data_IF_316761789574
#
_entry.id   IF_316761789574
#
_cell.length_a   1.000
_cell.length_b   1.000
_cell.length_c   1.000
_cell.angle_alpha   90.00
_cell.angle_beta   90.00
_cell.angle_gamma   90.00
#
_symmetry.space_group_name_H-M   'P 1'
#
loop_
_entity.id
_entity.type
_entity.pdbx_description
1 polymer ?
#
# COMPACT_ATOMS: atom_id res chain seq x y z
N UNK A 1 -51.42 -17.84 39.23
CA UNK A 1 -50.68 -17.48 37.79
C UNK A 1 -49.23 -17.17 37.69
N UNK A 2 -48.37 -17.60 37.38
CA UNK A 2 -46.97 -17.75 37.39
C UNK A 2 -46.40 -17.28 35.52
N UNK A 3 -46.07 -16.34 35.33
CA UNK A 3 -45.11 -16.02 33.91
C UNK A 3 -43.82 -16.46 34.55
N UNK A 4 -43.56 -17.33 33.61
CA UNK A 4 -41.83 -17.79 33.37
C UNK A 4 -41.40 -17.12 32.18
N UNK A 5 -40.43 -16.51 32.14
CA UNK A 5 -39.85 -15.18 31.35
C UNK A 5 -38.71 -16.39 30.93
N UNK A 6 -38.70 -17.16 29.66
CA UNK A 6 -37.39 -17.82 29.45
C UNK A 6 -37.07 -16.61 28.52
N UNK A 7 -35.52 -16.63 29.03
CA UNK A 7 -34.75 -15.87 28.64
C UNK A 7 -33.87 -16.91 27.99
N UNK A 8 -33.94 -16.97 26.19
CA UNK A 8 -32.94 -18.05 25.64
C UNK A 8 -32.03 -17.31 25.35
N UNK A 9 -30.84 -17.16 26.52
CA UNK A 9 -29.42 -17.03 25.54
C UNK A 9 -28.91 -17.82 24.90
N UNK A 10 -29.58 -17.30 23.31
CA UNK A 10 -28.55 -17.46 22.02
C UNK A 10 -27.08 -17.29 22.11
N UNK A 11 -26.36 -18.48 22.74
CA UNK A 11 -24.50 -18.62 22.58
C UNK A 11 -24.63 -18.70 20.93
N UNK A 12 -24.32 -18.09 20.10
CA UNK A 12 -23.29 -18.32 19.12
C UNK A 12 -22.01 -18.72 18.93
N UNK A 13 -22.41 -19.80 18.94
CA UNK A 13 -20.89 -20.50 18.69
C UNK A 13 -20.14 -20.05 17.64
N UNK A 14 -19.21 -19.04 18.22
CA UNK A 14 -18.31 -18.64 17.47
C UNK A 14 -17.06 -19.29 16.80
N UNK A 15 -17.51 -20.00 15.56
CA UNK A 15 -16.11 -20.77 15.27
C UNK A 15 -14.95 -20.34 15.32
N UNK A 16 -13.85 -21.55 15.08
CA UNK A 16 -12.71 -21.65 15.47
C UNK A 16 -12.32 -20.60 14.44
N UNK A 17 -12.40 -20.27 12.76
CA UNK A 17 -11.98 -19.58 12.37
C UNK A 17 -12.88 -18.25 12.32
N UNK A 18 -13.69 -17.73 12.96
CA UNK A 18 -13.90 -16.62 13.20
C UNK A 18 -12.78 -16.11 14.70
N UNK A 19 -12.88 -16.68 15.70
CA UNK A 19 -12.17 -16.52 16.23
C UNK A 19 -10.64 -16.40 16.39
N UNK A 20 -10.15 -17.14 15.39
CA UNK A 20 -8.05 -16.95 14.35
C UNK A 20 -8.69 -15.67 13.54
N UNK A 21 -9.94 -14.99 12.94
CA UNK A 21 -9.66 -14.02 12.27
C UNK A 21 -9.85 -12.70 13.35
N UNK A 22 -10.48 -12.95 14.21
CA UNK A 22 -10.52 -12.20 15.35
C UNK A 22 -9.48 -11.94 15.87
N UNK A 23 -8.72 -12.84 16.01
CA UNK A 23 -7.44 -12.74 17.35
C UNK A 23 -6.26 -12.55 16.13
N UNK A 24 -6.03 -12.59 14.62
CA UNK A 24 -5.21 -12.37 13.72
C UNK A 24 -5.65 -10.19 13.77
N UNK A 25 -6.86 -10.21 13.62
CA UNK A 25 -6.96 -8.71 13.31
C UNK A 25 -6.82 -8.10 14.39
N UNK A 26 -6.97 -8.55 16.28
CA UNK A 26 -6.22 -8.23 17.11
C UNK A 26 -5.02 -7.54 17.31
N UNK A 27 -4.18 -8.61 17.00
CA UNK A 27 -2.93 -9.00 16.60
C UNK A 27 -2.40 -7.30 15.81
N UNK A 28 -3.23 -8.32 14.37
CA UNK A 28 -2.15 -6.68 13.52
C UNK A 28 -3.02 -5.73 13.77
N UNK A 29 -4.24 -5.12 14.48
CA UNK A 29 -4.06 -3.94 15.43
C UNK A 29 -3.14 -3.62 16.38
N UNK A 30 -2.44 -4.70 17.40
CA UNK A 30 -1.75 -4.12 18.32
C UNK A 30 -0.74 -3.94 17.79
N UNK A 31 0.03 -4.67 16.38
CA UNK A 31 0.95 -4.26 16.26
C UNK A 31 1.17 -3.33 15.20
N UNK A 32 0.14 -2.34 14.22
CA UNK A 32 0.00 -1.46 13.96
C UNK A 32 0.88 -0.30 14.67
N UNK A 33 1.78 0.41 14.21
CA UNK A 33 2.55 1.33 14.68
C UNK A 33 1.17 2.20 15.23
N UNK A 34 1.32 2.65 16.03
CA UNK A 34 0.05 3.63 16.87
C UNK A 34 0.28 4.92 15.75
N UNK A 35 0.00 5.32 14.35
CA UNK A 35 -0.12 6.07 13.98
C UNK A 35 -0.72 7.00 14.09
N UNK A 36 0.46 7.80 15.10
CA UNK A 36 -0.15 9.27 15.26
C UNK A 36 -1.12 9.90 16.05
N UNK A 37 -1.11 9.82 17.12
CA UNK A 37 -1.60 11.27 18.21
C UNK A 37 -1.25 11.81 17.70
N UNK A 38 -1.83 12.61 17.00
CA UNK A 38 -0.47 14.01 16.95
C UNK A 38 -1.30 15.23 18.06
N UNK A 39 -0.40 14.55 19.34
CA UNK A 39 -0.36 15.17 20.53
C UNK A 39 0.37 16.40 20.43
N UNK A 40 1.30 16.73 19.38
CA UNK A 40 2.34 17.01 19.58
C UNK A 40 1.97 18.20 18.70
N UNK A 41 0.61 18.72 18.32
CA UNK A 41 0.48 19.60 17.31
C UNK A 41 0.98 19.71 15.69
N UNK A 42 1.57 18.22 16.09
CA UNK A 42 2.17 17.90 14.59
C UNK A 42 0.86 17.51 13.21
N UNK A 43 0.83 18.26 12.27
CA UNK A 43 0.01 17.94 11.05
C UNK A 43 0.45 16.73 10.55
N UNK A 44 -0.33 15.43 10.87
CA UNK A 44 0.07 14.27 10.12
C UNK A 44 -0.39 14.38 8.69
N UNK A 45 0.74 13.80 7.78
CA UNK A 45 0.17 14.05 6.49
C UNK A 45 0.42 12.65 6.15
N UNK A 46 -0.37 12.16 4.71
CA UNK A 46 -0.46 10.94 4.07
C UNK A 46 -0.26 11.24 2.52
N UNK A 47 1.44 10.77 2.27
CA UNK A 47 1.55 10.82 1.06
C UNK A 47 1.85 9.31 0.30
N UNK A 48 0.61 9.92 -0.87
CA UNK A 48 0.38 7.93 -1.42
C UNK A 48 1.19 8.47 -2.67
N UNK A 49 1.95 7.57 -3.09
CA UNK A 49 2.81 7.28 -4.21
C UNK A 49 2.62 6.29 -5.48
N UNK A 50 1.96 6.26 -6.54
CA UNK A 50 1.58 5.45 -7.24
C UNK A 50 2.74 5.30 -8.66
N UNK A 51 3.37 3.88 -8.67
CA UNK A 51 4.33 3.89 -9.81
C UNK A 51 3.40 3.27 -10.65
N UNK A 52 2.75 4.43 -11.45
CA UNK A 52 2.40 3.44 -12.96
C UNK A 52 3.08 2.85 -13.99
N UNK A 53 4.18 3.42 -14.16
CA UNK A 53 5.33 2.59 -14.71
C UNK A 53 5.56 1.26 -14.76
N UNK A 54 5.12 0.84 -13.74
CA UNK A 54 5.76 -0.48 -13.16
C UNK A 54 6.92 -0.26 -12.05
N UNK A 55 6.98 -0.52 -11.35
CA UNK A 55 8.01 -1.41 -10.52
C UNK A 55 8.26 -2.99 -10.06
N UNK A 56 9.14 -3.67 -10.49
CA UNK A 56 9.60 -5.25 -10.29
C UNK A 56 9.85 -5.43 -9.07
N UNK A 57 9.04 -5.85 -7.90
CA UNK A 57 8.92 -5.76 -6.90
C UNK A 57 10.50 -6.92 -6.12
N UNK A 58 10.10 -7.59 -7.27
CA UNK A 58 11.39 -8.63 -6.96
C UNK A 58 12.65 -8.42 -7.22
N UNK A 59 12.85 -7.54 -8.48
CA UNK A 59 14.25 -6.52 -8.63
C UNK A 59 14.56 -5.35 -7.60
N UNK A 60 13.29 -5.33 -6.95
CA UNK A 60 13.40 -4.30 -5.87
C UNK A 60 13.89 -4.38 -4.39
N UNK A 61 13.25 -5.13 -3.98
CA UNK A 61 13.48 -5.86 -3.04
C UNK A 61 13.38 -7.56 -3.01
N UNK A 62 14.76 -7.83 -3.21
CA UNK A 62 14.74 -9.61 -3.82
C UNK A 62 14.79 -10.11 -2.42
N UNK A 63 14.04 -11.84 -2.63
CA UNK A 63 14.37 -12.25 -1.53
C UNK A 63 15.69 -13.56 -1.96
N UNK A 64 17.10 -12.63 -2.31
CA UNK A 64 18.17 -13.70 -2.35
C UNK A 64 18.62 -14.56 -1.67
N UNK A 65 18.06 -14.61 -0.47
CA UNK A 65 18.42 -16.01 0.45
C UNK A 65 16.84 -17.10 0.16
N UNK A 66 16.30 -16.83 -0.93
CA UNK A 66 15.84 -18.16 -1.32
C UNK A 66 16.21 -18.92 -2.38
N UNK A 67 16.95 -20.41 -2.02
CA UNK A 67 17.54 -20.92 -3.04
C UNK A 67 17.07 -20.88 -5.00
N UNK A 68 16.28 -20.57 -4.96
CA UNK A 68 15.76 -20.55 -6.12
C UNK A 68 15.44 -19.82 -6.90
N UNK A 69 15.81 -18.05 -6.28
CA UNK A 69 15.48 -16.77 -6.69
C UNK A 69 16.59 -16.72 -7.99
N UNK A 70 18.28 -16.70 -7.41
CA UNK A 70 19.02 -16.74 -8.97
C UNK A 70 18.80 -17.37 -10.12
N UNK A 71 17.68 -18.86 -9.73
CA UNK A 71 17.83 -19.94 -11.13
C UNK A 71 16.68 -19.40 -11.60
N UNK A 72 15.66 -18.83 -11.19
CA UNK A 72 14.11 -17.84 -12.13
C UNK A 72 14.27 -17.08 -12.20
N UNK A 73 15.22 -16.00 -11.66
CA UNK A 73 15.35 -14.54 -12.70
C UNK A 73 16.60 -14.72 -13.24
N UNK A 74 17.38 -15.51 -13.38
CA UNK A 74 18.79 -15.46 -14.29
C UNK A 74 19.40 -14.44 -13.90
N UNK A 75 19.84 -13.87 -15.42
CA UNK A 75 21.01 -12.56 -15.50
C UNK A 75 20.22 -11.20 -14.68
N UNK A 76 18.78 -10.95 -14.18
CA UNK A 76 18.25 -9.59 -13.43
C UNK A 76 18.61 -10.12 -12.29
N UNK A 77 18.98 -11.55 -11.48
CA UNK A 77 19.05 -11.80 -10.35
C UNK A 77 20.11 -10.89 -9.54
N UNK A 78 19.41 -9.84 -8.54
CA UNK A 78 20.13 -9.02 -7.12
C UNK A 78 20.90 -10.33 -6.75
N UNK A 79 21.81 -10.11 -6.47
CA UNK A 79 23.41 -10.72 -5.44
C UNK A 79 23.71 -10.58 -4.25
N UNK A 80 24.13 -10.87 -3.29
CA UNK A 80 24.06 -10.59 -1.71
C UNK A 80 25.96 -9.90 -1.88
N UNK A 81 26.23 -10.72 -3.27
CA UNK A 81 27.97 -10.14 -3.27
C UNK A 81 28.33 -9.31 -4.93
N UNK A 82 29.47 -9.22 -5.23
CA UNK A 82 29.97 -8.54 -6.10
C UNK A 82 29.73 -6.80 -6.12
N UNK A 83 30.26 -6.40 -7.75
CA UNK A 83 30.32 -5.33 -7.60
C UNK A 83 28.67 -4.40 -7.76
N UNK A 84 27.72 -4.92 -7.77
CA UNK A 84 26.25 -4.78 -7.92
C UNK A 84 25.41 -5.38 -6.76
N UNK A 85 26.20 -5.31 -5.25
CA UNK A 85 25.49 -6.29 -4.45
C UNK A 85 24.37 -5.68 -3.79
N UNK A 86 23.55 -6.27 -3.91
CA UNK A 86 22.11 -5.75 -2.78
C UNK A 86 22.44 -5.54 -1.22
N UNK A 87 21.62 -4.50 -1.04
CA UNK A 87 21.89 -3.69 0.35
C UNK A 87 20.85 -5.16 1.42
N UNK A 88 21.91 -5.87 2.16
CA UNK A 88 20.44 -6.43 2.55
C UNK A 88 19.80 -5.88 3.84
N UNK A 89 18.57 -6.45 3.70
CA UNK A 89 17.57 -5.35 4.85
C UNK A 89 17.88 -6.81 5.95
N UNK A 90 17.50 -8.08 6.02
CA UNK A 90 17.69 -8.88 6.40
C UNK A 90 18.49 -10.17 5.85
N UNK A 91 18.63 -11.40 6.75
CA UNK A 91 19.09 -12.49 6.43
C UNK A 91 18.72 -12.83 5.06
N UNK A 92 17.38 -12.98 4.47
CA UNK A 92 16.72 -13.14 3.61
C UNK A 92 16.39 -12.54 2.36
N UNK A 93 15.96 -10.84 2.69
CA UNK A 93 16.13 -9.98 1.82
C UNK A 93 17.19 -8.91 1.57
N UNK A 94 17.43 -9.14 -0.24
CA UNK A 94 17.97 -7.86 -0.45
C UNK A 94 17.57 -6.46 -1.20
N UNK A 95 17.79 -5.15 -1.36
CA UNK A 95 17.52 -4.10 -1.39
C UNK A 95 17.96 -3.47 -2.73
N UNK A 96 17.81 -3.55 -3.63
CA UNK A 96 18.61 -2.56 -4.86
C UNK A 96 19.17 -1.47 -4.24
N UNK A 97 20.92 -1.56 -4.81
CA UNK A 97 21.56 -0.75 -4.73
C UNK A 97 21.73 0.58 -4.86
N UNK A 98 20.69 0.96 -6.01
CA UNK A 98 20.41 2.12 -5.85
C UNK A 98 18.83 2.98 -5.03
N UNK A 99 18.70 2.35 -4.66
CA UNK A 99 17.89 2.68 -2.91
C UNK A 99 18.80 2.87 -1.95
N UNK A 100 19.72 3.57 -1.38
CA UNK A 100 20.62 3.63 -0.23
C UNK A 100 19.61 4.48 0.73
N UNK A 101 18.95 5.81 0.58
CA UNK A 101 18.30 6.63 1.39
C UNK A 101 17.21 5.22 2.07
N UNK A 102 16.20 4.54 1.02
CA UNK A 102 15.21 3.71 1.80
C UNK A 102 16.40 2.35 2.68
N UNK A 103 17.30 2.17 2.50
CA UNK A 103 17.91 1.42 3.18
C UNK A 103 18.33 2.12 4.40
N UNK A 104 18.89 3.57 4.23
CA UNK A 104 18.60 3.81 5.97
C UNK A 104 17.51 4.05 6.39
N UNK A 105 16.35 4.78 5.61
CA UNK A 105 15.29 4.78 6.58
C UNK A 105 14.92 3.30 7.11
N UNK A 106 15.29 1.88 6.72
CA UNK A 106 14.73 1.01 7.16
C UNK A 106 15.48 0.58 8.31
N UNK A 107 16.85 0.77 8.08
CA UNK A 107 17.06 0.58 9.36
C UNK A 107 17.45 1.42 10.60
N UNK A 108 16.76 2.76 10.18
CA UNK A 108 16.26 3.62 11.73
C UNK A 108 14.85 3.05 11.72
N UNK A 109 14.30 2.52 11.17
CA UNK A 109 12.75 1.59 11.64
C UNK A 109 11.96 2.53 11.47
N UNK A 110 12.35 3.68 9.96
CA UNK A 110 11.22 4.56 9.77
C UNK A 110 10.41 4.39 8.11
N UNK A 111 10.85 3.03 7.44
CA UNK A 111 10.59 2.02 6.32
C UNK A 111 10.43 0.95 6.64
N UNK A 112 9.23 0.05 5.85
CA UNK A 112 8.76 -0.95 6.09
C UNK A 112 8.70 -1.70 4.61
N UNK A 113 8.86 -2.55 4.07
CA UNK A 113 8.34 -3.56 3.29
C UNK A 113 7.44 -4.38 3.12
N UNK A 114 6.14 -4.23 2.46
CA UNK A 114 5.15 -5.44 2.50
C UNK A 114 5.35 -6.53 1.25
N UNK A 115 5.90 -7.61 1.14
CA UNK A 115 5.67 -8.16 0.23
C UNK A 115 4.70 -8.86 -0.17
N UNK A 116 4.38 -9.90 -1.27
CA UNK A 116 3.30 -10.64 -1.85
C UNK A 116 2.30 -9.84 -1.81
N UNK A 117 2.21 -8.66 -1.77
CA UNK A 117 0.83 -7.66 -1.98
C UNK A 117 0.31 -7.79 -4.10
N UNK A 118 -0.94 -8.05 -3.56
CA UNK A 118 -1.19 -8.24 -5.23
C UNK A 118 -2.85 -8.10 -5.04
N UNK A 119 -3.43 -7.85 -6.01
CA UNK A 119 -4.70 -7.22 -6.10
C UNK A 119 -5.72 -8.99 -6.79
N UNK A 120 -7.04 -9.02 -7.06
CA UNK A 120 -7.99 -10.06 -7.10
C UNK A 120 -7.46 -10.06 -8.58
N UNK A 121 -7.53 -9.25 -9.87
CA UNK A 121 -7.26 -9.07 -10.87
C UNK A 121 -6.19 -9.81 -11.57
N UNK A 122 -6.55 -10.68 -12.76
CA UNK A 122 -5.76 -12.27 -13.52
C UNK A 122 -5.43 -11.44 -14.84
N UNK A 123 -6.37 -11.24 -15.38
CA UNK A 123 -6.06 -10.23 -16.87
C UNK A 123 -4.74 -9.62 -16.56
N UNK A 124 -4.70 -9.95 -18.45
CA UNK A 124 -3.29 -8.89 -18.81
C UNK A 124 -3.10 -7.35 -18.94
N UNK A 125 -4.27 -6.70 -18.75
CA UNK A 125 -4.64 -5.60 -19.33
C UNK A 125 -3.66 -4.62 -17.96
N UNK A 126 -2.99 -3.72 -18.72
CA UNK A 126 -2.04 -2.95 -17.90
C UNK A 126 -3.39 -1.49 -16.90
N UNK A 127 -4.02 -1.06 -17.68
CA UNK A 127 -4.60 0.07 -17.42
C UNK A 127 -5.87 -0.55 -16.37
N UNK A 128 -6.47 -1.73 -16.81
CA UNK A 128 -6.95 -2.26 -16.17
C UNK A 128 -7.14 -3.02 -14.17
N UNK A 129 -5.76 -3.26 -14.50
CA UNK A 129 -4.88 -3.37 -13.38
C UNK A 129 -4.81 -2.21 -12.52
N UNK A 130 -3.87 -0.70 -13.10
CA UNK A 130 -4.15 0.32 -12.47
C UNK A 130 -5.86 0.54 -12.09
N UNK A 131 -6.71 0.45 -12.37
CA UNK A 131 -8.40 0.47 -12.54
C UNK A 131 -8.58 -0.08 -11.26
N UNK A 132 -8.45 -1.03 -11.30
CA UNK A 132 -8.39 -2.54 -9.75
C UNK A 132 -7.43 -1.64 -8.78
N UNK A 133 -5.93 -1.63 -8.76
CA UNK A 133 -5.28 -1.18 -7.66
C UNK A 133 -5.86 0.43 -6.76
N UNK A 134 -6.25 1.11 -7.85
CA UNK A 134 -6.72 2.77 -7.00
C UNK A 134 -7.88 2.47 -7.05
N UNK A 135 -8.88 2.26 -7.52
CA UNK A 135 -10.65 1.52 -6.70
C UNK A 135 -10.80 0.81 -5.77
N UNK A 136 -9.75 -0.29 -5.36
CA UNK A 136 -9.28 -0.62 -4.31
C UNK A 136 -10.70 -2.30 -4.83
N UNK A 137 -11.51 -2.17 -5.70
CA UNK A 137 -12.17 -3.19 -6.21
C UNK A 137 -11.76 -4.49 -6.94
N UNK A 138 -12.16 -5.60 -6.79
CA UNK A 138 -11.85 -6.35 -7.57
C UNK A 138 -12.27 -6.70 -8.97
N UNK A 139 -12.59 -5.53 -9.50
CA UNK A 139 -12.80 -5.65 -11.31
C UNK A 139 -12.82 -4.23 -11.54
N UNK A 140 -12.26 -3.75 -12.93
CA UNK A 140 -12.17 -2.62 -13.03
C UNK A 140 -13.63 -2.26 -13.80
N UNK A 141 -13.42 -0.51 -14.56
CA UNK A 141 -14.35 0.24 -14.72
C UNK A 141 -15.97 -0.09 -13.89
N UNK A 142 -16.09 -0.74 -12.38
CA UNK A 142 -17.33 -1.05 -11.39
C UNK A 142 -17.50 0.37 -10.78
N UNK A 143 -16.38 1.28 -10.54
CA UNK A 143 -16.56 2.64 -9.68
C UNK A 143 -16.00 3.65 -10.30
N UNK A 144 -16.63 4.81 -10.13
CA UNK A 144 -15.67 5.93 -10.62
C UNK A 144 -14.71 6.68 -9.14
N UNK A 145 -15.25 5.85 -8.05
CA UNK A 145 -14.28 6.17 -7.03
C UNK A 145 -13.21 5.92 -6.59
N UNK A 146 -12.08 6.21 -5.73
CA UNK A 146 -11.11 5.52 -5.26
C UNK A 146 -11.15 5.26 -4.03
N UNK A 147 -10.16 4.28 -3.52
CA UNK A 147 -9.79 3.69 -1.95
C UNK A 147 -9.72 5.37 -1.46
N UNK A 148 -8.86 5.96 -2.14
CA UNK A 148 -7.99 7.16 -0.88
C UNK A 148 -9.40 8.22 -0.70
N UNK A 149 -10.48 8.44 -1.36
CA UNK A 149 -11.15 9.49 -1.34
C UNK A 149 -12.01 8.67 -0.66
N UNK A 150 -12.32 7.62 -1.01
CA UNK A 150 -13.61 6.71 0.19
C UNK A 150 -12.85 6.72 1.87
N UNK A 151 -11.67 6.97 1.88
CA UNK A 151 -10.87 6.69 3.34
C UNK A 151 -11.00 8.29 3.64
N UNK A 152 -10.84 9.12 3.05
CA UNK A 152 -11.75 10.48 3.32
C UNK A 152 -12.74 10.71 3.86
N UNK A 153 -13.69 10.11 3.37
CA UNK A 153 -15.25 9.93 3.68
C UNK A 153 -15.37 9.75 5.09
N UNK A 154 -14.44 8.36 4.88
CA UNK A 154 -14.80 7.59 6.77
C UNK A 154 -14.05 8.80 7.63
N UNK A 155 -13.07 9.60 7.80
CA UNK A 155 -12.52 9.98 8.65
C UNK A 155 -13.74 11.08 9.33
N UNK A 156 -12.96 11.39 10.48
CA UNK A 156 -13.66 12.55 11.29
C UNK A 156 -14.25 13.91 10.75
N UNK A 157 -15.19 14.56 10.26
CA UNK A 157 -14.99 15.79 10.08
C UNK A 157 -14.65 16.68 10.62
N UNK A 158 -13.70 17.30 10.81
CA UNK A 158 -12.79 18.25 11.39
C UNK A 158 -12.47 19.54 10.60
N UNK A 159 -12.18 20.59 11.07
CA UNK A 159 -11.77 22.15 10.65
C UNK A 159 -10.52 21.60 9.42
N UNK A 160 -10.27 21.19 8.00
CA UNK A 160 -9.47 21.26 7.27
C UNK A 160 -9.17 22.31 6.78
N UNK A 161 -8.52 22.76 6.03
CA UNK A 161 -7.57 23.30 5.19
C UNK A 161 -8.10 23.10 3.38
N UNK A 162 -7.74 21.60 3.67
CA UNK A 162 -7.41 20.97 2.60
C UNK A 162 -7.95 19.46 2.59
N UNK A 163 -8.82 18.55 2.11
CA UNK A 163 -8.91 16.96 2.65
C UNK A 163 -7.44 16.44 1.49
N UNK A 164 -7.41 16.75 0.37
CA UNK A 164 -6.62 16.25 -0.76
C UNK A 164 -6.07 16.80 -1.41
N UNK A 165 -4.80 16.33 -2.25
CA UNK A 165 -4.10 17.36 -2.88
C UNK A 165 -3.74 16.22 -4.34
N UNK A 166 -4.05 16.16 -4.97
CA UNK A 166 -3.45 15.70 -6.58
C UNK A 166 -2.02 16.24 -7.23
N UNK A 167 -1.31 15.52 -7.22
CA UNK A 167 -0.03 15.93 -7.75
C UNK A 167 0.03 15.56 -9.46
N UNK A 168 -0.07 16.77 -10.38
CA UNK A 168 -0.53 15.66 -11.75
C UNK A 168 -1.53 16.21 -12.94
N UNK A 169 -1.35 16.18 -13.80
CA UNK A 169 -2.33 17.04 -14.67
C UNK A 169 -3.70 16.29 -14.59
N UNK A 170 -3.81 15.63 -14.12
CA UNK A 170 -5.41 15.12 -13.82
C UNK A 170 -5.65 14.20 -12.57
N UNK A 171 -6.56 14.39 -12.17
CA UNK A 171 -6.68 13.61 -10.56
C UNK A 171 -7.06 12.30 -10.78
N UNK A 172 -5.98 11.56 -10.12
CA UNK A 172 -6.39 10.34 -10.84
C UNK A 172 -7.05 9.69 -9.78
N UNK A 173 -7.51 7.84 -10.37
CA UNK A 173 -8.69 7.36 -10.33
C UNK A 173 -8.53 7.14 -8.24
N UNK A 174 -7.66 6.95 -7.98
CA UNK A 174 -7.77 6.97 -6.67
C UNK A 174 -8.31 7.66 -5.78
N UNK A 175 -8.05 9.26 -5.72
CA UNK A 175 -8.65 10.22 -4.94
C UNK A 175 -10.08 11.22 -6.06
N UNK A 176 -10.29 10.59 -6.83
CA UNK A 176 -11.93 10.79 -7.34
C UNK A 176 -12.82 10.55 -6.67
N UNK A 177 -13.81 10.99 -6.11
CA UNK A 177 -15.06 10.28 -5.14
C UNK A 177 -15.82 11.67 -4.81
N UNK A 178 -16.59 11.21 -3.63
CA UNK A 178 -17.40 12.59 -3.08
C UNK A 178 -16.56 13.88 -1.77
N UNK A 179 -15.60 13.19 -1.37
CA UNK A 179 -14.67 14.15 -1.09
C UNK A 179 -13.54 14.89 -2.01
N UNK A 180 -13.92 16.25 -1.43
CA UNK A 180 -13.25 17.25 -1.93
C UNK A 180 -11.86 17.55 -2.52
N UNK A 181 -11.31 17.19 -3.67
CA UNK A 181 -9.85 17.17 -3.97
C UNK A 181 -9.73 18.05 -4.61
N UNK A 182 -8.47 18.97 -4.22
CA UNK A 182 -7.75 20.04 -4.76
C UNK A 182 -5.94 19.18 -6.04
N UNK A 183 -6.48 19.69 -6.94
CA UNK A 183 -5.33 19.11 -8.14
C UNK A 183 -4.41 20.44 -8.15
N UNK A 184 -3.07 20.12 -8.55
CA UNK A 184 -2.22 20.46 -8.39
C UNK A 184 -1.16 20.51 -9.44
N UNK A 185 -0.75 20.73 -10.36
CA UNK A 185 0.46 20.54 -11.81
C UNK A 185 1.12 21.78 -12.01
N UNK A 186 2.94 21.36 -12.28
CA UNK A 186 3.58 22.47 -12.73
C UNK A 186 3.01 23.21 -13.89
N UNK A 187 3.10 24.23 -13.87
CA UNK A 187 3.12 24.74 -15.42
C UNK A 187 3.84 24.93 -16.42
N UNK A 188 5.00 24.26 -16.24
CA UNK A 188 5.63 23.09 -17.48
C UNK A 188 6.30 21.67 -17.07
N UNK A 189 5.63 21.20 -17.27
CA UNK A 189 6.14 19.71 -16.99
C UNK A 189 7.78 19.73 -17.91
N UNK A 190 9.44 19.60 -17.38
CA UNK A 190 10.10 19.25 -18.58
C UNK A 190 9.74 17.97 -19.35
N UNK A 191 10.08 19.01 -20.28
CA UNK A 191 10.46 17.40 -21.75
C UNK A 191 10.95 16.71 -21.59
N UNK A 192 10.47 15.40 -21.12
CA UNK A 192 11.83 14.04 -21.33
C UNK A 192 12.15 14.43 -22.66
N UNK A 193 13.73 14.59 -22.05
CA UNK A 193 14.93 14.86 -23.01
C UNK A 193 14.88 13.47 -24.37
N UNK A 194 14.56 13.79 -25.32
CA UNK A 194 14.65 12.69 -26.45
C UNK A 194 15.64 11.62 -26.44
N UNK A 195 15.65 10.91 -25.64
CA UNK A 195 16.78 9.54 -25.84
C UNK A 195 16.50 8.57 -26.88
N UNK A 196 16.86 9.71 -28.58
CA UNK A 196 16.72 9.55 -29.45
C UNK A 196 18.68 10.07 -30.21
N UNK A 197 19.38 9.29 -29.39
CA UNK A 197 21.01 9.27 -30.40
C UNK A 197 21.43 7.99 -30.21
#
# INVERSE_FOLDING_TARGET
>A
MTMECSESLMMHATSRRALLLGGASFAAWAYLPKFARAADGRDSRLVVVILRGALDGLATVAPVGDPDYAGLHGAIALRPDGPNASVMLDPFFGLHPAMPEFARMYRAKQAAVVHAVATSYRDRSHFDGQDVLESGFPGPGRVQSGWLNRALEALPKGERVMSALAVGPTTPLVLRGAAPTVGWAPAALPQAADDTA
#
